data_IF_075378233273
#
_entry.id   IF_075378233273
#
_cell.length_a   1.000
_cell.length_b   1.000
_cell.length_c   1.000
_cell.angle_alpha   90.00
_cell.angle_beta   90.00
_cell.angle_gamma   90.00
#
_symmetry.space_group_name_H-M   'P 1'
#
loop_
_entity.id
_entity.type
_entity.pdbx_description
1 polymer ?
#
# COMPACT_ATOMS: atom_id res chain seq x y z
N UNK A 1 4.83 11.59 -16.00
CA UNK A 1 3.35 11.85 -15.78
C UNK A 1 2.59 10.59 -15.64
N UNK A 2 0.98 10.91 -15.30
CA UNK A 2 0.17 9.81 -15.01
C UNK A 2 0.31 8.55 -15.75
N UNK A 3 0.12 9.09 -16.96
CA UNK A 3 -0.05 7.85 -18.17
C UNK A 3 1.29 6.56 -17.95
N UNK A 4 2.40 7.19 -17.12
CA UNK A 4 3.22 6.40 -16.78
C UNK A 4 3.23 5.37 -15.49
N UNK A 5 1.77 5.14 -15.28
CA UNK A 5 1.66 4.13 -14.20
C UNK A 5 0.11 3.50 -14.91
N UNK A 6 0.79 2.05 -14.75
CA UNK A 6 -0.27 1.09 -15.26
C UNK A 6 -1.43 0.83 -15.04
N UNK A 7 -2.42 0.98 -15.98
CA UNK A 7 -3.91 0.86 -15.79
C UNK A 7 -4.43 2.20 -16.14
N UNK A 8 -3.52 3.44 -15.82
CA UNK A 8 -4.22 4.58 -16.35
C UNK A 8 -3.62 5.39 -17.31
N UNK A 9 -4.33 6.79 -18.38
CA UNK A 9 -4.63 7.40 -19.36
C UNK A 9 -4.57 8.66 -19.18
N UNK A 10 -4.07 9.55 -20.30
CA UNK A 10 -4.06 10.72 -20.37
C UNK A 10 -5.48 11.67 -19.77
N UNK A 11 -6.75 10.60 -20.45
CA UNK A 11 -8.11 11.37 -20.19
C UNK A 11 -8.08 11.39 -18.65
N UNK A 12 -7.68 9.95 -17.69
CA UNK A 12 -7.70 10.15 -16.30
C UNK A 12 -6.74 11.62 -16.12
N UNK A 13 -5.82 11.67 -16.52
CA UNK A 13 -5.05 12.68 -15.75
C UNK A 13 -5.15 14.04 -15.91
N UNK A 14 -6.53 14.43 -17.19
CA UNK A 14 -6.90 15.67 -17.78
C UNK A 14 -8.38 15.78 -16.52
N UNK A 15 -8.76 14.86 -16.58
CA UNK A 15 -10.48 14.60 -16.03
C UNK A 15 -9.52 15.35 -14.08
N UNK A 16 -9.27 14.38 -13.69
CA UNK A 16 -8.37 14.87 -12.41
C UNK A 16 -7.33 16.30 -12.26
N UNK A 17 -7.38 16.61 -13.52
CA UNK A 17 -6.76 18.03 -13.51
C UNK A 17 -8.07 19.42 -13.57
N UNK A 18 -9.05 18.69 -14.40
CA UNK A 18 -10.15 19.65 -14.20
C UNK A 18 -10.97 19.70 -13.09
N UNK A 19 -10.85 18.89 -11.68
CA UNK A 19 -10.89 18.73 -10.50
C UNK A 19 -10.49 19.37 -9.25
N UNK A 20 -9.24 19.79 -9.87
CA UNK A 20 -8.32 20.32 -9.13
C UNK A 20 -9.02 22.14 -8.20
N UNK A 21 -9.54 22.40 -9.51
CA UNK A 21 -10.15 23.79 -8.68
C UNK A 21 -11.56 23.62 -7.85
N UNK A 22 -12.13 22.69 -7.33
CA UNK A 22 -13.21 22.20 -6.94
C UNK A 22 -12.50 22.38 -5.25
N UNK A 23 -13.09 22.88 -4.44
CA UNK A 23 -13.25 22.67 -2.62
C UNK A 23 -14.02 21.46 -2.69
N UNK A 24 -13.42 20.82 -1.79
CA UNK A 24 -13.97 19.20 -1.14
C UNK A 24 -13.97 18.92 0.94
N UNK A 25 -14.72 19.09 0.80
CA UNK A 25 -14.67 18.94 2.60
C UNK A 25 -14.44 17.37 2.82
N UNK A 26 -14.51 16.67 2.14
CA UNK A 26 -14.26 15.04 2.77
C UNK A 26 -14.18 14.19 1.29
N UNK A 27 -13.77 13.09 1.01
CA UNK A 27 -13.40 12.29 0.04
C UNK A 27 -14.61 11.77 -0.84
N UNK A 28 -15.65 11.50 0.27
CA UNK A 28 -16.71 11.28 -0.55
C UNK A 28 -17.81 12.48 -1.43
N UNK A 29 -17.11 13.76 -1.16
CA UNK A 29 -17.66 14.50 -1.67
C UNK A 29 -17.14 14.42 -3.33
N UNK A 30 -15.48 14.53 -3.47
CA UNK A 30 -14.70 14.01 -4.54
C UNK A 30 -15.04 13.20 -5.28
N UNK A 31 -15.55 11.66 -4.51
CA UNK A 31 -15.97 10.28 -5.19
C UNK A 31 -17.46 10.97 -5.64
N UNK A 32 -18.51 11.76 -5.17
CA UNK A 32 -19.79 12.08 -6.43
C UNK A 32 -19.29 12.73 -7.26
N UNK A 33 -18.17 13.43 -7.50
CA UNK A 33 -17.44 14.48 -8.76
C UNK A 33 -16.93 13.18 -10.01
N UNK A 34 -16.31 12.50 -9.34
CA UNK A 34 -16.03 11.30 -10.24
C UNK A 34 -16.43 10.32 -10.62
N UNK A 35 -17.42 10.37 -10.14
CA UNK A 35 -18.87 9.49 -10.87
C UNK A 35 -19.61 9.86 -12.26
N UNK A 36 -18.88 11.16 -12.46
CA UNK A 36 -19.12 12.07 -13.95
C UNK A 36 -18.02 12.07 -14.99
N UNK A 37 -16.47 11.48 -14.37
CA UNK A 37 -15.63 11.27 -15.07
C UNK A 37 -15.63 9.76 -16.02
N UNK A 38 -14.86 9.40 -16.40
CA UNK A 38 -14.55 8.22 -17.19
C UNK A 38 -14.01 7.11 -16.84
N UNK A 39 -13.28 7.72 -15.34
CA UNK A 39 -12.58 6.94 -14.58
C UNK A 39 -13.44 5.32 -13.74
N UNK A 40 -12.72 4.57 -14.07
CA UNK A 40 -13.91 3.50 -13.30
C UNK A 40 -13.11 2.78 -12.54
N UNK A 41 -13.52 1.12 -11.76
CA UNK A 41 -13.20 1.22 -10.28
C UNK A 41 -11.55 0.89 -10.19
N UNK A 42 -11.27 0.07 -11.70
CA UNK A 42 -9.48 -0.30 -11.30
C UNK A 42 -8.86 0.90 -11.23
N UNK A 43 -9.42 2.11 -11.78
CA UNK A 43 -8.43 3.05 -11.84
C UNK A 43 -8.35 3.81 -10.55
N UNK A 44 -9.67 3.83 -10.38
CA UNK A 44 -9.82 4.63 -8.80
C UNK A 44 -8.75 3.79 -7.87
N UNK A 45 -8.74 2.53 -7.60
CA UNK A 45 -8.20 1.20 -7.00
C UNK A 45 -6.47 1.91 -7.25
N UNK A 46 -5.90 2.11 -8.42
CA UNK A 46 -4.87 2.34 -8.22
C UNK A 46 -4.18 4.10 -8.20
N UNK A 47 -5.25 4.61 -8.61
CA UNK A 47 -4.85 6.35 -7.63
C UNK A 47 -5.01 6.11 -6.29
N UNK A 48 -6.08 5.48 -5.43
CA UNK A 48 -5.79 5.23 -4.12
C UNK A 48 -4.66 4.43 -3.02
N UNK A 49 -4.67 4.09 -3.87
CA UNK A 49 -3.15 3.02 -3.74
C UNK A 49 -1.85 3.47 -3.97
N UNK A 50 -1.39 4.17 -5.09
CA UNK A 50 -0.39 4.84 -5.42
C UNK A 50 -0.73 6.34 -4.68
N UNK A 51 -1.46 6.81 -3.39
CA UNK A 51 -1.52 7.69 -2.92
C UNK A 51 -1.92 9.28 -3.60
N UNK A 52 -2.73 9.47 -4.56
CA UNK A 52 -3.10 10.52 -5.27
C UNK A 52 -3.78 11.44 -4.59
N UNK A 53 -4.52 10.19 -3.22
CA UNK A 53 -5.36 11.32 -2.65
C UNK A 53 -5.42 11.47 -1.00
N UNK A 54 -3.83 11.62 -0.83
CA UNK A 54 -3.35 11.86 0.17
C UNK A 54 -4.49 13.03 1.67
N UNK A 55 -4.05 13.91 0.71
CA UNK A 55 -5.27 14.50 1.30
C UNK A 55 -6.25 14.35 1.89
N UNK A 56 -7.29 13.50 1.77
CA UNK A 56 -8.26 13.28 2.50
C UNK A 56 -8.29 11.91 3.66
N UNK A 57 -7.15 11.50 3.97
CA UNK A 57 -6.55 10.48 4.30
C UNK A 57 -5.81 9.60 3.95
N UNK A 58 -5.32 8.72 4.85
CA UNK A 58 -4.34 7.51 4.08
C UNK A 58 -5.20 6.51 4.06
N UNK A 59 -4.07 5.57 2.63
CA UNK A 59 -4.89 4.43 1.75
C UNK A 59 -5.58 3.40 1.79
N UNK A 60 -5.22 2.85 3.30
CA UNK A 60 -6.34 1.74 3.45
C UNK A 60 -7.67 2.49 3.88
N UNK A 61 -7.47 3.49 4.67
CA UNK A 61 -8.92 4.31 4.65
C UNK A 61 -9.29 4.80 3.91
N UNK A 62 -8.64 5.03 3.16
CA UNK A 62 -9.66 5.43 1.21
C UNK A 62 -10.06 4.50 0.52
N UNK A 63 -9.45 3.38 0.71
CA UNK A 63 -10.05 2.19 -0.26
C UNK A 63 -11.11 1.67 0.40
N UNK A 64 -11.43 1.74 2.11
CA UNK A 64 -13.12 1.30 3.01
C UNK A 64 -13.62 2.23 2.50
N UNK A 65 -13.10 3.22 2.29
CA UNK A 65 -14.38 4.81 2.09
C UNK A 65 -15.02 4.76 0.58
N UNK A 66 -13.98 4.17 -0.26
CA UNK A 66 -14.65 3.81 -1.67
C UNK A 66 -15.34 2.75 -2.05
N UNK A 67 -15.35 1.61 -1.05
CA UNK A 67 -16.04 0.45 -1.11
C UNK A 67 -17.23 0.50 -0.53
N UNK A 68 -16.88 1.80 0.58
CA UNK A 68 -18.31 1.99 1.33
C UNK A 68 -19.44 3.10 0.33
N UNK A 69 -18.75 3.92 -0.81
CA UNK A 69 -19.25 4.78 -1.69
C UNK A 69 -19.80 3.79 -2.69
N UNK A 70 -18.83 2.46 -3.09
CA UNK A 70 -19.82 1.60 -3.83
C UNK A 70 -20.49 1.26 -3.81
N UNK A 71 -20.62 0.51 -2.95
CA UNK A 71 -21.77 -0.13 -2.27
C UNK A 71 -23.10 0.64 -1.91
N UNK A 72 -23.16 1.59 -1.82
CA UNK A 72 -24.61 2.65 -1.60
C UNK A 72 -24.47 4.00 -2.47
N UNK A 73 -23.89 4.17 -3.37
CA UNK A 73 -23.76 5.13 -4.11
C UNK A 73 -25.18 4.74 -4.99
N UNK A 74 -26.10 5.68 -4.98
CA UNK A 74 -27.44 5.43 -6.14
C UNK A 74 -28.59 4.49 -5.32
N UNK A 75 -28.32 4.16 -4.02
CA UNK A 75 -29.30 3.22 -3.69
C UNK A 75 -30.01 4.13 -3.09
N UNK A 76 -31.45 3.81 -2.79
CA UNK A 76 -32.58 4.64 -2.10
C UNK A 76 -33.90 3.92 -1.15
N UNK A 77 -33.02 2.52 -0.82
CA UNK A 77 -33.87 1.21 0.35
C UNK A 77 -33.20 0.50 0.40
N UNK A 78 -33.59 -0.30 1.27
CA UNK A 78 -32.27 -1.11 1.98
C UNK A 78 -33.55 -2.26 2.47
N UNK A 79 -33.38 -3.55 2.30
CA UNK A 79 -33.80 -4.58 3.40
C UNK A 79 -33.52 -4.87 4.79
N UNK A 80 -34.22 -5.02 5.32
CA UNK A 80 -33.85 -4.83 6.82
C UNK A 80 -33.16 -6.08 6.79
N UNK A 81 -33.64 -7.35 6.09
CA UNK A 81 -32.78 -8.40 6.35
C UNK A 81 -31.65 -8.55 5.29
N UNK A 82 -31.07 -7.64 5.03
CA UNK A 82 -29.84 -7.33 4.03
C UNK A 82 -29.41 -6.15 4.23
N UNK A 83 -28.67 -5.52 5.02
CA UNK A 83 -28.27 -4.20 5.01
C UNK A 83 -26.66 -4.17 5.26
N UNK A 84 -26.43 -3.05 4.40
CA UNK A 84 -25.35 -2.78 3.84
C UNK A 84 -23.74 -2.65 4.96
N UNK A 85 -22.62 -3.00 4.38
CA UNK A 85 -21.34 -2.11 5.43
C UNK A 85 -21.53 -2.89 6.84
N UNK A 86 -21.95 -3.94 7.10
CA UNK A 86 -22.22 -4.38 8.50
C UNK A 86 -22.85 -3.61 9.03
N UNK A 87 -24.19 -2.48 9.09
CA UNK A 87 -25.05 -1.61 9.59
C UNK A 87 -25.90 -2.49 10.18
N UNK A 88 -26.79 -1.61 11.63
CA UNK A 88 -27.44 -2.49 12.01
C UNK A 88 -29.08 -1.32 11.74
N UNK A 89 -29.86 -2.36 11.92
CA UNK A 89 -31.11 -1.79 11.77
C UNK A 89 -31.29 -0.13 12.39
N UNK A 90 -30.95 0.05 13.63
CA UNK A 90 -30.85 0.92 14.27
C UNK A 90 -29.93 1.98 13.62
N UNK A 91 -29.02 1.84 13.44
CA UNK A 91 -28.04 2.90 12.75
C UNK A 91 -28.15 3.50 11.19
N UNK A 92 -29.30 2.38 10.20
CA UNK A 92 -29.81 2.74 9.32
C UNK A 92 -31.07 3.68 9.51
N UNK A 93 -32.17 3.64 10.43
CA UNK A 93 -33.39 3.86 10.69
C UNK A 93 -32.94 5.43 10.97
N UNK A 94 -31.83 6.04 11.28
CA UNK A 94 -31.89 7.56 11.78
C UNK A 94 -31.04 7.97 9.99
N UNK A 95 -30.95 7.34 9.05
CA UNK A 95 -30.79 7.89 7.72
C UNK A 95 -31.76 7.55 6.96
N UNK A 96 -33.38 7.51 7.52
CA UNK A 96 -34.35 6.60 6.66
C UNK A 96 -35.60 7.20 7.05
N UNK A 97 -36.18 8.00 6.29
CA UNK A 97 -37.37 8.98 6.48
C UNK A 97 -38.43 8.38 6.65
N UNK A 98 -38.51 6.99 5.43
CA UNK A 98 -39.65 6.08 6.11
C UNK A 98 -39.06 4.51 6.30
N UNK A 99 -39.40 3.75 7.25
CA UNK A 99 -39.19 2.63 7.13
C UNK A 99 -40.59 1.82 7.20
N UNK A 100 -40.65 0.34 7.03
CA UNK A 100 -41.77 -0.60 6.80
C UNK A 100 -41.14 -1.91 7.48
N UNK A 101 -42.24 -2.76 7.40
CA UNK A 101 -41.98 -4.27 8.44
C UNK A 101 -40.71 -4.86 7.19
N UNK A 102 -40.16 -4.76 6.32
CA UNK A 102 -39.30 -5.34 5.35
C UNK A 102 -38.21 -4.34 4.71
N UNK A 103 -38.57 -3.07 4.60
CA UNK A 103 -37.70 -2.14 4.04
C UNK A 103 -37.38 -0.76 5.24
N UNK A 104 -36.18 -0.16 4.82
CA UNK A 104 -36.05 1.27 4.66
C UNK A 104 -36.02 1.82 3.44
N UNK A 105 -36.56 3.42 3.76
CA UNK A 105 -36.75 3.96 2.26
C UNK A 105 -36.40 5.20 2.74
N UNK A 106 -36.14 5.86 1.20
CA UNK A 106 -35.86 7.71 1.45
C UNK A 106 -34.89 7.73 2.43
N UNK A 107 -33.62 7.12 2.16
CA UNK A 107 -31.97 7.06 2.87
C UNK A 107 -31.37 8.44 2.58
N UNK A 108 -30.84 8.88 3.32
CA UNK A 108 -29.82 10.44 3.70
C UNK A 108 -28.54 8.86 3.19
N UNK A 109 -28.20 9.22 1.82
CA UNK A 109 -26.90 8.01 1.31
C UNK A 109 -25.64 8.89 1.54
N UNK A 110 -25.98 10.03 1.75
CA UNK A 110 -24.56 10.51 1.99
C UNK A 110 -24.48 10.68 2.99
N UNK A 111 -25.31 11.32 4.17
CA UNK A 111 -25.29 11.46 5.20
C UNK A 111 -24.85 9.85 6.09
N UNK A 112 -25.92 8.75 5.76
CA UNK A 112 -24.74 7.40 5.71
C UNK A 112 -23.38 6.81 5.10
N UNK A 113 -22.85 7.85 4.29
CA UNK A 113 -21.76 7.04 3.77
C UNK A 113 -20.87 7.85 4.80
N UNK A 114 -20.99 9.04 5.11
CA UNK A 114 -20.21 10.20 6.03
C UNK A 114 -20.44 9.40 7.87
N UNK A 115 -21.40 8.69 8.13
CA UNK A 115 -21.88 7.95 9.35
C UNK A 115 -20.31 6.57 8.99
N UNK A 116 -20.37 5.58 7.71
CA UNK A 116 -19.53 4.95 8.12
C UNK A 116 -18.33 5.00 7.59
N UNK A 117 -17.72 6.07 6.85
CA UNK A 117 -16.67 6.29 6.81
C UNK A 117 -15.77 6.92 8.22
N UNK A 118 -16.91 7.77 9.04
CA UNK A 118 -16.34 7.95 10.27
C UNK A 118 -16.24 6.98 11.43
N UNK A 119 -16.64 5.68 11.11
CA UNK A 119 -16.19 4.78 11.56
C UNK A 119 -14.76 3.57 11.58
N UNK A 120 -14.33 4.05 10.06
CA UNK A 120 -12.83 3.73 9.47
C UNK A 120 -11.89 3.81 10.04
N UNK A 121 -10.76 2.96 10.80
CA UNK A 121 -9.73 3.59 11.12
C UNK A 121 -8.55 4.38 9.94
N UNK A 122 -8.33 5.60 10.34
CA UNK A 122 -7.12 6.28 9.22
C UNK A 122 -6.01 5.83 9.42
N UNK A 123 -5.93 4.45 8.19
CA UNK A 123 -4.71 3.86 8.52
C UNK A 123 -4.10 3.74 7.06
N UNK A 124 -2.63 3.48 6.93
CA UNK A 124 -1.84 3.19 5.82
C UNK A 124 -2.22 1.77 4.95
N UNK A 125 -1.96 1.17 3.99
CA UNK A 125 -1.64 -0.37 3.56
C UNK A 125 -0.61 -0.26 4.53
N UNK A 126 -0.10 -1.81 5.12
CA UNK A 126 1.26 -2.21 4.85
C UNK A 126 2.39 -1.54 4.34
N UNK A 127 3.79 -1.86 4.73
CA UNK A 127 4.81 -2.02 3.92
C UNK A 127 4.68 -2.85 2.78
N UNK A 128 3.91 -4.04 2.73
CA UNK A 128 4.18 -5.07 1.80
C UNK A 128 3.22 -4.97 0.95
N UNK A 129 2.20 -4.31 1.16
CA UNK A 129 1.25 -4.46 0.35
C UNK A 129 1.33 -2.67 -0.39
N UNK A 130 2.04 -1.94 0.31
CA UNK A 130 2.59 -0.58 -0.34
C UNK A 130 3.75 -1.09 -1.60
N UNK A 131 4.36 -1.35 -1.10
CA UNK A 131 5.93 -1.89 -2.16
C UNK A 131 5.29 -3.07 -3.05
N UNK A 132 4.50 -3.79 -2.90
CA UNK A 132 3.96 -4.69 -3.95
C UNK A 132 2.84 -4.02 -5.02
N UNK A 133 2.17 -3.01 -4.59
CA UNK A 133 1.62 -1.67 -5.44
C UNK A 133 1.98 -1.02 -6.04
N UNK A 134 3.35 -0.43 -5.28
CA UNK A 134 4.53 0.78 -6.32
C UNK A 134 5.30 -0.62 -7.45
N UNK A 135 5.92 -1.52 -7.27
CA UNK A 135 6.18 -2.82 -8.35
C UNK A 135 5.09 -2.52 -9.18
N UNK A 136 4.17 -3.11 -8.66
CA UNK A 136 2.93 -3.34 -10.00
C UNK A 136 2.43 -2.17 -10.74
N UNK A 137 2.04 -1.29 -10.46
CA UNK A 137 1.46 -0.01 -11.14
C UNK A 137 2.71 0.88 -11.46
N UNK A 138 3.36 1.06 -11.15
CA UNK A 138 4.31 2.06 -11.55
C UNK A 138 6.08 1.41 -11.99
N UNK A 139 6.10 0.15 -11.71
CA UNK A 139 7.09 -0.25 -11.92
C UNK A 139 8.74 -0.31 -11.37
N UNK A 140 8.75 0.39 -10.03
CA UNK A 140 9.83 1.34 -9.04
C UNK A 140 9.39 1.04 -7.50
N UNK A 141 9.84 0.89 -6.95
CA UNK A 141 9.34 1.23 -4.85
C UNK A 141 10.06 3.01 -5.27
N UNK A 142 8.91 3.85 -4.97
CA UNK A 142 9.61 5.46 -4.57
C UNK A 142 8.79 5.44 -3.11
N UNK A 143 9.41 4.96 -1.68
CA UNK A 143 8.93 5.45 -0.87
C UNK A 143 10.16 5.96 0.32
N UNK A 144 10.18 6.60 1.06
CA UNK A 144 10.84 7.36 1.99
C UNK A 144 10.05 7.90 3.37
N UNK A 145 10.32 7.06 4.37
CA UNK A 145 9.74 7.52 5.70
C UNK A 145 10.65 7.81 6.87
N UNK A 146 10.98 9.21 7.18
CA UNK A 146 12.28 9.24 7.70
C UNK A 146 12.81 9.08 9.42
N UNK A 147 11.06 9.12 9.23
CA UNK A 147 10.35 8.48 10.99
C UNK A 147 11.33 6.82 11.08
N UNK A 148 11.65 6.05 10.03
CA UNK A 148 12.21 5.05 10.38
C UNK A 148 13.71 4.96 10.59
N UNK A 149 14.02 3.85 11.25
CA UNK A 149 15.67 3.71 11.53
C UNK A 149 16.41 3.76 10.46
N UNK A 150 17.79 4.40 10.15
CA UNK A 150 18.40 3.77 8.88
C UNK A 150 18.93 2.44 8.59
N UNK A 151 18.90 2.03 9.84
CA UNK A 151 19.20 -0.01 9.60
C UNK A 151 18.12 -0.71 9.62
N UNK A 152 16.66 -0.16 9.26
CA UNK A 152 15.55 -0.60 8.46
C UNK A 152 15.36 -0.79 7.61
N UNK A 153 15.61 -2.12 6.88
CA UNK A 153 15.18 -2.43 5.36
C UNK A 153 14.05 -3.19 5.57
N UNK A 154 13.35 -3.21 3.93
CA UNK A 154 12.66 -4.06 3.48
C UNK A 154 13.10 -4.85 2.53
N UNK A 155 13.11 -6.32 2.80
CA UNK A 155 13.80 -7.55 1.38
C UNK A 155 13.22 -7.18 0.26
N UNK A 156 13.27 -6.71 -0.80
CA UNK A 156 12.41 -6.53 -1.76
C UNK A 156 13.03 -7.98 -2.97
N UNK A 157 13.94 -8.06 -2.87
CA UNK A 157 14.24 -9.58 -3.75
C UNK A 157 15.28 -10.55 -2.67
N UNK A 158 15.18 -11.82 -2.85
CA UNK A 158 16.49 -12.80 -2.34
C UNK A 158 16.47 -13.81 -3.96
N UNK A 159 17.97 -14.06 -4.16
CA UNK A 159 18.68 -14.53 -5.28
C UNK A 159 19.28 -15.95 -4.54
N UNK A 160 18.98 -16.46 -4.32
CA UNK A 160 19.59 -18.37 -4.20
C UNK A 160 20.38 -18.82 -5.16
N UNK A 161 21.96 -18.80 -5.43
CA UNK A 161 22.64 -19.42 -5.95
C UNK A 161 23.23 -20.98 -5.42
N UNK A 162 23.61 -21.39 -6.21
CA UNK A 162 24.09 -22.70 -5.60
C UNK A 162 25.44 -22.47 -4.57
N UNK A 163 26.09 -21.47 -4.78
CA UNK A 163 27.51 -21.03 -3.82
C UNK A 163 26.70 -19.70 -2.65
N UNK A 164 25.86 -18.93 -3.15
CA UNK A 164 25.55 -17.63 -2.35
C UNK A 164 24.36 -17.47 -2.47
N UNK A 165 23.91 -16.40 -1.56
CA UNK A 165 22.24 -15.91 -1.18
C UNK A 165 22.72 -14.42 -1.25
N UNK A 166 21.93 -14.00 -1.80
CA UNK A 166 21.73 -12.48 -2.52
C UNK A 166 20.22 -11.86 -1.76
N UNK A 167 20.60 -10.63 -0.87
CA UNK A 167 19.10 -10.16 -0.90
C UNK A 167 19.22 -8.91 -1.19
N UNK A 168 18.28 -8.13 -1.95
CA UNK A 168 18.41 -6.65 -2.12
C UNK A 168 17.12 -6.45 -0.98
N UNK A 169 17.84 -5.24 -0.27
CA UNK A 169 17.57 -4.50 0.46
C UNK A 169 16.84 -2.94 0.53
N UNK A 170 15.69 -2.62 0.67
CA UNK A 170 15.27 -1.29 0.43
C UNK A 170 15.64 -0.71 1.64
N UNK A 171 16.29 0.73 1.92
CA UNK A 171 16.26 1.31 2.87
C UNK A 171 15.00 2.01 2.95
N UNK A 172 14.24 2.01 4.06
CA UNK A 172 12.69 2.60 4.26
C UNK A 172 12.94 4.16 4.44
N UNK A 173 14.18 4.56 5.44
CA UNK A 173 14.93 5.79 5.71
C UNK A 173 15.36 6.88 4.55
N UNK A 174 16.14 6.01 3.69
CA UNK A 174 16.85 6.77 2.37
C UNK A 174 16.21 6.51 1.14
N UNK A 175 15.27 5.45 0.91
CA UNK A 175 14.80 5.29 -0.21
C UNK A 175 15.64 4.42 -1.16
N UNK A 176 17.25 3.74 -0.39
CA UNK A 176 17.82 3.32 -1.51
C UNK A 176 17.80 1.87 -1.36
N UNK A 177 18.17 1.48 -2.70
CA UNK A 177 18.54 -0.14 -2.84
C UNK A 177 20.03 -0.56 -2.79
N UNK A 178 20.34 -1.64 -1.72
CA UNK A 178 21.58 -2.13 -2.01
C UNK A 178 21.41 -3.67 -1.89
N UNK A 179 22.13 -4.36 -2.72
CA UNK A 179 22.26 -5.72 -3.57
C UNK A 179 23.50 -6.57 -1.57
N UNK A 180 23.33 -7.18 -1.69
CA UNK A 180 24.30 -7.53 -0.43
C UNK A 180 24.28 -9.08 -0.44
N UNK A 181 25.40 -9.75 -0.17
CA UNK A 181 25.63 -11.18 0.13
C UNK A 181 25.13 -10.92 1.43
N UNK A 182 24.18 -12.48 1.79
CA UNK A 182 23.74 -13.05 2.84
C UNK A 182 24.59 -14.26 3.62
N UNK A 183 24.93 -14.23 4.46
CA UNK A 183 25.57 -15.23 5.92
C UNK A 183 24.59 -16.50 5.15
N UNK A 184 24.79 -17.53 4.74
CA UNK A 184 24.37 -18.60 4.08
C UNK A 184 24.04 -20.26 5.34
N UNK A 185 24.86 -19.30 6.45
CA UNK A 185 24.62 -20.39 8.01
C UNK A 185 23.29 -19.34 8.37
N UNK A 186 23.61 -18.52 8.67
CA UNK A 186 22.00 -17.70 9.68
C UNK A 186 21.11 -17.79 8.97
N UNK A 187 21.01 -17.18 7.27
CA UNK A 187 19.80 -17.98 6.31
C UNK A 187 18.91 -19.50 6.54
N UNK A 188 19.77 -20.15 7.15
CA UNK A 188 19.55 -21.36 6.83
C UNK A 188 18.79 -21.63 8.51
N UNK A 189 19.28 -20.76 8.90
CA UNK A 189 18.87 -21.07 10.44
C UNK A 189 17.50 -19.91 10.46
N UNK A 190 17.72 -19.08 10.12
CA UNK A 190 16.58 -17.99 10.21
C UNK A 190 16.35 -17.25 8.57
N UNK A 191 15.39 -17.86 7.72
CA UNK A 191 15.82 -17.76 6.41
C UNK A 191 14.86 -15.97 6.54
N UNK A 192 15.47 -15.35 5.52
CA UNK A 192 14.37 -14.00 4.98
C UNK A 192 13.69 -14.39 4.08
N UNK A 193 12.27 -13.92 4.35
CA UNK A 193 11.66 -13.49 2.89
C UNK A 193 11.12 -12.31 2.30
N UNK A 194 10.76 -12.39 1.27
CA UNK A 194 10.41 -10.86 0.52
C UNK A 194 9.45 -10.63 1.01
N UNK A 195 9.48 -9.17 1.14
CA UNK A 195 8.75 -8.19 2.17
C UNK A 195 8.99 -8.20 3.42
N UNK A 196 9.55 -9.09 4.09
CA UNK A 196 10.09 -8.49 5.56
C UNK A 196 10.71 -7.54 5.71
N UNK A 197 10.48 -7.10 6.22
CA UNK A 197 10.75 -5.64 7.32
C UNK A 197 11.88 -6.05 8.63
N UNK A 198 12.94 -5.74 8.17
CA UNK A 198 14.33 -6.03 8.68
C UNK A 198 14.92 -5.12 9.83
N UNK A 199 15.25 -5.01 10.82
CA UNK A 199 16.68 -3.96 10.95
C UNK A 199 18.07 -5.40 10.92
N UNK A 200 18.81 -4.95 10.06
CA UNK A 200 19.97 -5.55 9.71
C UNK A 200 21.32 -5.26 10.25
N UNK A 201 22.12 -6.00 10.43
CA UNK A 201 23.95 -5.84 10.79
C UNK A 201 24.19 -6.48 9.95
N UNK A 202 25.24 -5.68 9.56
CA UNK A 202 26.46 -5.92 8.00
C UNK A 202 28.05 -6.14 9.05
N UNK A 203 28.74 -6.95 8.90
CA UNK A 203 29.93 -6.90 8.44
C UNK A 203 30.90 -6.82 7.40
N UNK A 204 32.12 -6.26 7.40
CA UNK A 204 32.94 -5.77 6.26
C UNK A 204 34.16 -7.25 6.24
N UNK A 205 33.97 -8.02 5.13
CA UNK A 205 34.58 -9.12 5.07
C UNK A 205 35.49 -9.09 4.17
N UNK A 206 36.95 -9.63 3.82
CA UNK A 206 37.94 -9.26 2.59
C UNK A 206 37.66 -10.65 1.85
N UNK A 207 37.70 -10.20 0.59
CA UNK A 207 37.31 -11.26 -0.75
C UNK A 207 38.70 -12.22 -0.18
N UNK A 208 38.51 -13.57 -0.51
CA UNK A 208 39.15 -14.21 -0.87
C UNK A 208 39.37 -15.07 -2.06
N UNK A 209 40.64 -15.27 -2.59
CA UNK A 209 40.77 -16.08 -4.27
C UNK A 209 41.60 -17.20 -3.95
N UNK A 210 40.85 -17.95 -4.06
CA UNK A 210 41.70 -19.81 -4.54
C UNK A 210 43.16 -19.48 -4.82
N UNK A 211 44.65 -19.61 -4.42
CA UNK A 211 45.80 -19.57 -5.03
C UNK A 211 46.38 -21.29 -4.98
N UNK A 212 46.43 -21.63 -5.61
CA UNK A 212 47.43 -23.18 -5.34
C UNK A 212 46.53 -24.06 -5.05
N UNK A 213 45.55 -23.84 -4.78
CA UNK A 213 44.77 -24.60 -3.88
C UNK A 213 44.10 -24.17 -2.39
N UNK A 214 44.99 -23.04 -1.69
CA UNK A 214 44.58 -22.42 -0.50
C UNK A 214 44.35 -21.13 -1.31
N UNK A 215 43.13 -20.59 0.19
CA UNK A 215 42.20 -19.34 0.09
C UNK A 215 42.96 -18.40 0.78
N UNK A 216 43.60 -17.32 0.04
CA UNK A 216 44.26 -15.63 0.10
C UNK A 216 43.44 -14.75 -0.05
N UNK A 217 43.67 -13.78 0.97
CA UNK A 217 42.88 -12.52 0.77
C UNK A 217 43.49 -11.80 -0.23
N UNK A 218 42.31 -10.91 -1.45
CA UNK A 218 42.65 -10.44 -1.99
C UNK A 218 42.51 -8.59 -2.04
N UNK A 219 42.54 -8.55 -0.72
CA UNK A 219 43.14 -6.55 -0.31
C UNK A 219 41.45 -6.56 -0.50
N UNK A 220 40.78 -6.57 -1.25
CA UNK A 220 39.41 -5.99 -1.78
C UNK A 220 38.32 -6.74 -0.37
N UNK A 221 37.49 -5.54 -0.06
CA UNK A 221 36.29 -6.05 0.98
C UNK A 221 34.90 -6.24 0.18
N UNK A 222 34.37 -6.85 1.03
CA UNK A 222 32.87 -6.84 0.93
C UNK A 222 31.82 -6.81 2.44
N UNK A 223 30.70 -5.96 2.22
CA UNK A 223 29.83 -5.81 3.12
C UNK A 223 28.98 -7.51 3.13
N UNK A 224 28.57 -8.28 4.09
CA UNK A 224 27.45 -9.25 4.12
C UNK A 224 26.43 -8.79 5.33
N UNK A 225 25.44 -9.33 5.11
CA UNK A 225 24.28 -9.08 6.03
C UNK A 225 24.66 -10.46 6.64
N UNK A 226 25.26 -10.52 8.01
CA UNK A 226 25.52 -11.35 8.94
C UNK A 226 24.41 -11.48 9.96
N UNK A 227 23.60 -10.93 10.36
CA UNK A 227 22.19 -11.14 11.04
C UNK A 227 21.18 -10.21 10.71
N UNK A 228 19.91 -9.87 11.20
CA UNK A 228 19.03 -9.61 10.65
C UNK A 228 17.46 -9.97 12.07
N UNK A 229 16.56 -9.05 12.65
CA UNK A 229 15.83 -9.48 12.97
C UNK A 229 14.47 -8.82 12.64
N UNK A 230 13.65 -9.44 12.03
CA UNK A 230 11.90 -8.78 11.62
C UNK A 230 11.70 -8.09 12.43
N UNK A 231 11.51 -6.46 12.12
CA UNK A 231 10.29 -5.93 13.13
C UNK A 231 8.90 -6.02 12.74
N UNK A 232 8.21 -6.80 12.06
CA UNK A 232 6.71 -6.73 11.53
C UNK A 232 6.85 -7.75 10.95
#
# INVERSE_FOLDING_TARGET
>A
GIKSYKYLNEIVGEELYELRNNEYNNFIELLYDLKNTSINSRQMNVLIKLDFFREFGKTKYLLEVYNVFDSLYGKKQFSINKLPCGLTAEEISRYSNKATEKQFKEIDIKGLMNYCASKIKNEDLSIEETFKTMKEYQGYIDYVDEDWNVQVYVVTEIKTTKYSIFAELYNLNQGEITSIKVDKKRFNYAPLNEYDTVYAFTEVREKKQKVEGKWVGTGEYKEILTNWRVVV
#
